data_IF_303682394479
#
_entry.id   IF_303682394479
#
_cell.length_a   1.000
_cell.length_b   1.000
_cell.length_c   1.000
_cell.angle_alpha   90.00
_cell.angle_beta   90.00
_cell.angle_gamma   90.00
#
_symmetry.space_group_name_H-M   'P 1'
#
loop_
_entity.id
_entity.type
_entity.pdbx_description
1 polymer ?
#
# COMPACT_ATOMS: atom_id res chain seq x y z
N UNK A 1 15.61 -3.57 -17.87
CA UNK A 1 15.95 -2.43 -16.63
C UNK A 1 16.13 -2.94 -15.77
N UNK A 2 17.52 -2.70 -14.82
CA UNK A 2 17.74 -3.15 -13.70
C UNK A 2 17.05 -1.88 -12.55
N UNK A 3 16.18 -2.55 -11.77
CA UNK A 3 14.89 -1.68 -10.42
C UNK A 3 15.34 -2.15 -9.10
N UNK A 4 15.92 -1.11 -8.53
CA UNK A 4 15.41 -1.10 -6.92
C UNK A 4 14.04 -1.13 -6.63
N UNK A 5 13.79 -2.20 -5.36
CA UNK A 5 12.63 -2.32 -4.76
C UNK A 5 12.52 -2.40 -3.41
N UNK A 6 12.30 -0.98 -2.69
CA UNK A 6 12.33 -1.40 -1.04
C UNK A 6 10.32 -2.08 -0.97
N UNK A 7 10.19 -2.48 -0.12
CA UNK A 7 9.55 -3.61 0.41
C UNK A 7 8.84 -4.80 -0.47
N UNK A 8 9.59 -5.08 -1.28
CA UNK A 8 9.61 -5.82 -2.49
C UNK A 8 9.44 -7.19 -1.76
N UNK A 9 9.06 -7.60 -0.05
CA UNK A 9 8.58 -8.78 0.34
C UNK A 9 7.37 -8.43 0.87
N UNK A 10 6.68 -7.15 0.99
CA UNK A 10 5.27 -6.84 1.12
C UNK A 10 3.86 -7.49 -0.22
N UNK A 11 2.68 -7.66 0.67
CA UNK A 11 1.95 -7.95 -0.46
C UNK A 11 1.89 -6.99 -1.83
N UNK A 12 1.52 -5.58 -1.39
CA UNK A 12 1.87 -5.36 -3.15
C UNK A 12 3.46 -5.38 -3.87
N UNK A 13 4.28 -5.51 -3.03
CA UNK A 13 5.73 -5.72 -3.77
C UNK A 13 5.79 -6.95 -4.44
N UNK A 14 5.62 -8.36 -3.48
CA UNK A 14 5.65 -9.26 -4.49
C UNK A 14 4.76 -9.27 -5.86
N UNK A 15 3.58 -8.87 -5.78
CA UNK A 15 2.77 -8.90 -7.23
C UNK A 15 3.84 -7.69 -8.42
N UNK A 16 4.21 -6.64 -7.48
CA UNK A 16 5.05 -5.35 -8.44
C UNK A 16 6.73 -6.69 -8.74
N UNK A 17 7.14 -7.36 -8.20
CA UNK A 17 8.45 -7.74 -8.86
C UNK A 17 8.41 -9.10 -9.34
N UNK A 18 7.12 -9.63 -9.43
CA UNK A 18 6.64 -10.91 -10.31
C UNK A 18 6.53 -9.97 -11.57
N UNK A 19 5.60 -9.12 -11.79
CA UNK A 19 5.04 -8.31 -13.16
C UNK A 19 6.81 -7.96 -13.69
N UNK A 20 7.46 -6.79 -12.81
CA UNK A 20 8.76 -6.90 -13.28
C UNK A 20 9.81 -7.92 -14.38
N UNK A 21 9.20 -9.06 -13.28
CA UNK A 21 10.22 -9.94 -13.84
C UNK A 21 9.80 -10.72 -14.84
N UNK A 22 7.96 -10.74 -15.12
CA UNK A 22 7.60 -11.01 -16.31
C UNK A 22 7.64 -10.45 -17.41
N UNK A 23 8.10 -8.89 -17.44
CA UNK A 23 8.73 -7.99 -18.52
C UNK A 23 10.21 -8.41 -18.64
N UNK A 24 10.83 -9.47 -18.19
CA UNK A 24 12.15 -9.03 -18.59
C UNK A 24 13.23 -8.15 -17.98
N UNK A 25 12.68 -8.27 -16.78
CA UNK A 25 13.72 -6.75 -16.29
C UNK A 25 14.50 -7.29 -14.85
N UNK A 26 15.23 -7.13 -14.95
CA UNK A 26 15.83 -7.69 -13.10
C UNK A 26 15.74 -6.87 -11.95
N UNK A 27 15.25 -7.36 -11.22
CA UNK A 27 15.40 -6.76 -9.73
C UNK A 27 15.97 -6.90 -8.84
N UNK A 28 16.21 -5.77 -7.92
CA UNK A 28 16.89 -6.07 -6.53
C UNK A 28 15.62 -5.80 -5.65
N UNK A 29 15.88 -6.23 -4.66
CA UNK A 29 14.77 -5.74 -3.18
C UNK A 29 15.75 -5.70 -2.24
N UNK A 30 15.50 -4.47 -1.70
CA UNK A 30 16.19 -4.11 -0.34
C UNK A 30 15.40 -4.93 0.64
N UNK A 31 15.88 -5.55 1.64
CA UNK A 31 15.38 -6.28 2.31
C UNK A 31 16.06 -6.28 4.10
N UNK A 32 15.57 -6.30 4.66
CA UNK A 32 16.05 -6.01 6.72
C UNK A 32 16.66 -7.37 7.03
N UNK A 33 16.22 -8.71 6.03
CA UNK A 33 16.71 -9.82 6.34
C UNK A 33 17.06 -10.39 5.71
N UNK A 34 17.09 -11.81 5.95
CA UNK A 34 17.78 -12.81 4.55
C UNK A 34 16.75 -13.65 3.86
N UNK A 35 15.66 -12.90 4.05
CA UNK A 35 14.58 -13.72 3.69
C UNK A 35 14.60 -14.15 1.84
N UNK A 36 15.03 -15.05 1.25
CA UNK A 36 14.95 -15.11 -0.22
C UNK A 36 13.18 -14.35 -0.87
N UNK A 37 13.24 -13.72 -1.96
CA UNK A 37 12.14 -13.34 -2.57
C UNK A 37 11.87 -14.90 -3.25
N UNK A 38 10.83 -15.38 -3.65
CA UNK A 38 10.54 -16.59 -3.78
C UNK A 38 10.68 -16.78 -5.80
N UNK A 39 11.84 -17.49 -5.92
CA UNK A 39 11.61 -17.57 -7.34
C UNK A 39 12.17 -17.21 -8.34
N UNK A 40 13.51 -16.73 -8.57
CA UNK A 40 13.90 -16.53 -10.02
C UNK A 40 15.05 -15.45 -9.43
N UNK A 41 15.76 -14.96 -10.26
CA UNK A 41 16.96 -14.12 -10.50
C UNK A 41 16.43 -12.71 -9.96
N UNK A 42 16.07 -12.74 -8.44
CA UNK A 42 15.81 -11.55 -7.99
C UNK A 42 17.29 -11.57 -7.24
N UNK A 43 18.17 -10.33 -7.12
CA UNK A 43 18.90 -10.09 -6.09
C UNK A 43 18.19 -8.89 -4.98
N UNK A 44 18.78 -9.71 -3.33
CA UNK A 44 18.57 -9.20 -2.62
C UNK A 44 19.87 -8.76 -1.80
N UNK A 45 19.50 -7.33 -1.59
CA UNK A 45 20.50 -6.51 -0.41
C UNK A 45 20.04 -6.18 0.50
N UNK A 46 20.94 -6.51 2.02
CA UNK A 46 20.63 -6.63 2.55
C UNK A 46 20.70 -4.95 3.34
N UNK A 47 19.44 -4.08 3.86
CA UNK A 47 19.56 -2.49 4.10
C UNK A 47 18.02 -2.19 4.91
N UNK A 48 18.28 -1.14 5.44
CA UNK A 48 17.23 -0.56 5.63
C UNK A 48 16.94 1.06 5.35
N UNK A 49 15.77 1.36 4.58
CA UNK A 49 15.45 3.41 4.71
C UNK A 49 15.69 3.56 5.67
N UNK A 50 16.12 3.03 7.43
CA UNK A 50 16.12 4.11 8.44
C UNK A 50 17.77 3.55 8.62
N UNK A 51 18.58 3.02 7.78
CA UNK A 51 19.92 3.03 7.87
C UNK A 51 20.74 3.65 6.78
N UNK A 52 20.91 4.99 6.47
CA UNK A 52 21.02 5.39 5.07
C UNK A 52 22.48 4.75 4.56
N UNK A 53 23.74 4.49 5.44
CA UNK A 53 24.66 3.95 5.07
C UNK A 53 24.63 2.40 4.29
N UNK A 54 23.06 2.02 4.38
CA UNK A 54 23.20 0.83 3.26
C UNK A 54 22.43 1.19 2.24
N UNK A 55 21.96 2.28 1.86
CA UNK A 55 21.01 2.70 0.69
C UNK A 55 22.17 2.87 -0.56
N UNK A 56 23.29 3.98 -0.11
CA UNK A 56 24.01 3.83 -1.31
C UNK A 56 24.27 2.85 -2.50
N UNK A 57 25.25 1.63 -1.58
CA UNK A 57 25.40 0.52 -2.34
C UNK A 57 23.94 -0.25 -2.73
N UNK A 58 22.93 0.30 -2.23
CA UNK A 58 21.55 -0.38 -2.86
C UNK A 58 21.11 -0.09 -4.13
N UNK A 59 21.19 1.08 -4.38
CA UNK A 59 21.20 2.52 -5.41
C UNK A 59 22.13 2.32 -6.58
N UNK A 60 23.68 1.72 -6.41
CA UNK A 60 24.51 1.77 -7.40
C UNK A 60 24.17 0.66 -8.66
N UNK A 61 24.28 1.26 -9.81
CA UNK A 61 23.94 0.03 -11.06
C UNK A 61 22.18 -0.01 -11.12
N UNK A 62 21.72 0.72 -10.63
CA UNK A 62 19.95 0.67 -11.24
C UNK A 62 19.60 1.85 -12.40
N UNK A 63 18.92 1.39 -12.49
CA UNK A 63 17.81 2.62 -13.66
C UNK A 63 16.88 3.36 -12.89
N UNK A 64 16.12 2.52 -11.97
CA UNK A 64 15.04 3.40 -11.27
C UNK A 64 14.86 3.03 -9.86
N UNK A 65 14.03 3.62 -9.00
CA UNK A 65 13.77 2.83 -7.55
C UNK A 65 12.37 3.15 -7.38
N UNK A 66 11.61 1.71 -7.49
CA UNK A 66 10.41 1.60 -6.82
C UNK A 66 10.58 1.42 -5.13
N UNK A 67 10.00 2.97 -4.53
CA UNK A 67 9.75 3.40 -3.01
C UNK A 67 8.56 2.83 -2.70
N UNK A 68 7.95 1.39 -1.86
CA UNK A 68 6.83 1.11 -1.45
C UNK A 68 6.56 0.91 -0.42
N UNK A 69 7.98 0.98 0.18
CA UNK A 69 7.79 1.04 2.25
C UNK A 69 6.92 1.45 2.59
N UNK A 70 6.05 0.98 3.68
CA UNK A 70 5.10 1.86 4.87
C UNK A 70 4.61 1.06 5.69
N UNK A 71 3.90 1.51 6.72
CA UNK A 71 3.11 1.22 7.45
C UNK A 71 2.00 1.28 8.05
N UNK A 72 1.27 0.63 8.32
CA UNK A 72 -0.23 1.29 8.76
C UNK A 72 -0.90 1.41 10.36
N UNK A 73 0.67 0.91 11.14
CA UNK A 73 0.60 1.14 12.46
C UNK A 73 1.98 1.21 13.29
N UNK A 74 2.21 1.78 14.15
CA UNK A 74 3.47 2.14 14.60
C UNK A 74 3.71 1.19 16.16
N UNK A 75 4.94 1.02 15.96
CA UNK A 75 5.85 -0.64 16.64
C UNK A 75 6.87 0.07 17.08
N UNK A 76 7.43 0.28 18.03
CA UNK A 76 8.66 0.51 18.59
C UNK A 76 8.87 1.77 18.16
N UNK A 77 10.50 1.58 17.23
CA UNK A 77 10.96 2.40 16.41
C UNK A 77 10.33 3.19 15.06
N UNK A 78 9.57 2.49 14.93
CA UNK A 78 8.82 2.38 13.48
C UNK A 78 7.52 3.17 13.71
N UNK A 79 7.65 4.24 13.43
CA UNK A 79 6.51 5.84 13.63
C UNK A 79 6.82 6.03 12.18
N UNK A 80 5.07 5.99 12.09
CA UNK A 80 5.30 7.05 10.79
C UNK A 80 6.03 8.08 10.22
N UNK A 81 6.56 9.28 10.96
CA UNK A 81 7.24 10.13 10.80
C UNK A 81 8.22 9.43 10.35
N UNK A 82 8.97 8.06 10.67
CA UNK A 82 10.14 7.57 10.48
C UNK A 82 10.39 6.85 9.39
N UNK A 83 9.09 5.86 9.09
CA UNK A 83 9.24 4.86 7.87
C UNK A 83 8.58 5.93 6.66
N UNK A 84 7.71 6.54 6.66
CA UNK A 84 7.36 7.37 5.71
C UNK A 84 8.54 8.63 5.20
N UNK A 85 8.55 9.71 6.38
CA UNK A 85 9.69 10.42 5.71
C UNK A 85 10.40 10.66 5.88
N UNK A 86 11.40 10.05 6.96
CA UNK A 86 12.81 10.16 7.14
C UNK A 86 13.22 9.01 6.19
N UNK A 87 12.37 8.12 6.07
CA UNK A 87 12.88 6.79 4.99
C UNK A 87 12.90 7.31 3.83
N UNK A 88 11.87 8.06 3.29
CA UNK A 88 11.92 8.39 1.54
C UNK A 88 13.07 9.65 2.18
N UNK A 89 13.04 10.02 2.79
CA UNK A 89 14.25 11.24 2.70
C UNK A 89 15.89 10.58 2.45
N UNK A 90 16.00 9.73 3.33
CA UNK A 90 17.21 8.79 3.01
C UNK A 90 17.30 7.90 1.52
N UNK A 91 15.99 7.02 0.59
CA UNK A 91 15.90 7.11 -0.40
C UNK A 91 16.10 7.71 -1.28
N UNK A 92 15.90 9.15 -1.57
CA UNK A 92 16.13 10.04 -2.15
C UNK A 92 17.28 10.44 -2.01
N UNK A 93 17.92 10.69 -0.82
CA UNK A 93 19.61 10.83 -0.64
C UNK A 93 20.55 10.28 -1.55
N UNK A 94 20.23 8.79 -1.12
CA UNK A 94 21.16 7.73 -2.02
C UNK A 94 21.01 7.39 -3.43
N UNK A 95 19.72 8.21 -3.74
CA UNK A 95 19.02 8.08 -5.41
C UNK A 95 20.40 8.78 -6.11
N UNK A 96 20.00 10.40 -5.53
CA UNK A 96 21.02 11.53 -6.04
C UNK A 96 22.35 11.25 -6.29
N UNK A 97 22.82 10.69 -5.30
CA UNK A 97 24.61 10.56 -4.45
C UNK A 97 24.96 9.53 -5.53
N UNK A 98 24.04 8.58 -6.21
CA UNK A 98 24.43 8.12 -7.63
C UNK A 98 24.52 7.96 -8.63
N UNK A 99 23.49 9.19 -8.98
CA UNK A 99 23.70 9.41 -10.39
C UNK A 99 21.78 9.17 -10.89
N UNK A 100 21.07 8.28 -9.96
CA UNK A 100 19.96 7.60 -10.01
C UNK A 100 18.83 9.00 -10.75
N UNK A 101 18.09 8.70 -11.66
CA UNK A 101 17.17 9.87 -11.66
C UNK A 101 15.87 9.40 -11.44
N UNK A 102 15.37 8.34 -12.20
CA UNK A 102 13.98 7.91 -11.63
C UNK A 102 13.79 7.61 -10.44
N UNK A 103 12.66 7.95 -10.01
CA UNK A 103 12.14 7.38 -9.05
C UNK A 103 10.83 7.12 -8.85
N UNK A 104 10.10 6.31 -8.70
CA UNK A 104 8.53 6.04 -8.31
C UNK A 104 8.04 5.84 -6.76
N UNK A 105 7.48 6.36 -6.22
CA UNK A 105 6.45 6.20 -5.12
C UNK A 105 5.56 5.39 -4.38
N UNK A 106 5.35 5.32 -3.61
CA UNK A 106 4.09 4.63 -3.29
C UNK A 106 3.55 5.21 -1.94
N UNK A 107 2.67 6.33 -2.05
CA UNK A 107 1.82 7.02 -1.36
C UNK A 107 0.35 5.99 -1.13
N UNK A 108 -0.77 7.51 -0.67
CA UNK A 108 -1.93 6.82 -0.16
C UNK A 108 -3.29 7.72 -0.90
N UNK A 109 -4.23 7.14 -1.62
CA UNK A 109 -5.12 8.08 -1.53
C UNK A 109 -5.67 8.50 -0.12
N UNK A 110 -6.30 10.05 -0.12
CA UNK A 110 -6.87 10.54 0.56
C UNK A 110 -5.63 11.57 1.22
N UNK A 111 -4.19 11.32 0.68
CA UNK A 111 -3.10 11.86 1.31
C UNK A 111 -3.10 13.28 1.14
N UNK A 112 -2.90 14.43 1.75
CA UNK A 112 -3.19 15.49 2.04
C UNK A 112 -2.89 16.20 3.04
N UNK A 113 -2.29 17.84 3.64
CA UNK A 113 -2.19 18.48 4.46
C UNK A 113 -2.66 18.78 5.54
N UNK A 114 -3.74 19.02 5.44
CA UNK A 114 -4.51 18.93 6.55
C UNK A 114 -5.17 17.64 6.73
N UNK A 115 -5.12 16.43 6.51
CA UNK A 115 -5.13 15.19 7.06
C UNK A 115 -5.29 15.20 8.39
N UNK A 116 -6.40 14.37 9.10
CA UNK A 116 -6.69 14.21 10.10
C UNK A 116 -5.90 13.31 10.55
N UNK A 117 -5.61 11.83 10.11
CA UNK A 117 -4.83 10.72 10.12
C UNK A 117 -3.10 11.26 9.91
N UNK A 118 -2.58 10.74 11.34
CA UNK A 118 -1.58 10.50 11.37
C UNK A 118 -0.42 10.19 10.14
N UNK A 119 -0.78 9.20 9.41
CA UNK A 119 -0.84 8.59 8.32
C UNK A 119 -0.80 9.06 7.16
N UNK A 120 -1.61 10.00 6.88
CA UNK A 120 -1.74 10.56 5.65
C UNK A 120 -1.13 12.09 5.57
N UNK A 121 -0.54 12.27 7.13
CA UNK A 121 -0.05 13.54 6.83
C UNK A 121 1.64 13.41 7.09
N UNK A 122 2.02 11.89 7.09
CA UNK A 122 3.22 12.03 7.44
C UNK A 122 4.01 11.11 5.59
N UNK A 123 2.65 10.83 4.92
CA UNK A 123 2.93 10.03 3.66
C UNK A 123 2.83 11.51 2.81
N UNK A 124 2.10 12.27 2.99
CA UNK A 124 2.47 13.93 2.54
C UNK A 124 3.20 14.26 2.47
N UNK A 125 3.87 14.62 3.51
CA UNK A 125 5.63 15.46 3.88
C UNK A 125 6.16 14.18 2.90
N UNK A 126 6.14 13.04 3.50
CA UNK A 126 7.02 12.27 2.05
C UNK A 126 7.16 12.63 0.63
N UNK A 127 5.80 12.79 0.35
CA UNK A 127 5.24 12.98 -1.23
C UNK A 127 6.24 15.06 -1.64
N UNK A 128 6.22 15.92 -0.29
CA UNK A 128 6.48 16.69 -0.38
C UNK A 128 8.27 16.75 -0.80
N UNK A 129 8.71 16.10 0.34
CA UNK A 129 10.18 15.31 -0.22
C UNK A 129 11.14 15.23 -1.72
N UNK A 130 9.69 13.84 -2.23
CA UNK A 130 9.78 13.39 -3.92
C UNK A 130 9.39 14.48 -4.22
N UNK A 131 8.33 15.43 -4.64
CA UNK A 131 8.77 16.32 -5.29
C UNK A 131 9.42 17.37 -5.50
N UNK A 132 10.40 17.61 -3.80
CA UNK A 132 11.46 18.55 -3.89
C UNK A 132 12.92 18.05 -4.54
N UNK A 133 12.86 16.95 -4.45
CA UNK A 133 14.07 15.77 -4.69
C UNK A 133 14.76 16.17 -6.40
N UNK A 134 14.31 16.83 -7.27
CA UNK A 134 15.22 17.11 -8.35
C UNK A 134 14.83 15.78 -9.27
N UNK A 135 14.75 14.69 -8.78
CA UNK A 135 14.69 13.60 -9.73
C UNK A 135 13.42 13.45 -10.29
N UNK A 136 13.41 12.39 -11.56
CA UNK A 136 12.43 12.44 -12.37
C UNK A 136 11.11 11.00 -11.57
N UNK A 137 10.24 11.60 -10.57
CA UNK A 137 9.76 11.39 -10.37
C UNK A 137 8.17 10.60 -10.56
N UNK A 138 7.35 9.87 -9.89
CA UNK A 138 6.30 9.68 -10.17
C UNK A 138 5.36 9.09 -9.08
N UNK A 139 4.29 9.57 -8.17
CA UNK A 139 3.42 9.38 -7.24
C UNK A 139 2.11 8.43 -7.43
N UNK A 140 2.20 7.33 -7.22
CA UNK A 140 1.13 6.56 -6.80
C UNK A 140 0.23 6.94 -5.77
N UNK A 141 -1.34 7.42 -5.67
CA UNK A 141 -1.36 7.16 -4.43
C UNK A 141 -2.88 6.29 -4.65
N UNK A 142 -2.70 4.79 -4.35
CA UNK A 142 -3.62 3.84 -4.35
C UNK A 142 -4.17 3.98 -3.32
N UNK A 143 -5.98 3.16 -3.38
CA UNK A 143 -6.84 2.99 -2.50
C UNK A 143 -6.89 1.68 -2.04
N UNK A 144 -7.63 1.27 -1.26
CA UNK A 144 -7.73 0.27 -0.84
C UNK A 144 -7.10 -1.42 -1.72
N UNK A 145 -6.21 -1.21 -1.42
CA UNK A 145 -5.53 -2.21 -2.97
C UNK A 145 -6.07 -4.02 -2.05
N UNK A 146 -7.04 -4.19 -2.45
CA UNK A 146 -6.75 -6.51 -2.59
C UNK A 146 -6.48 -7.33 -3.50
N UNK A 147 -6.29 -8.23 -3.25
CA UNK A 147 -5.89 -9.28 -3.91
C UNK A 147 -5.43 -10.99 -3.63
N UNK A 148 -4.90 -12.01 -4.03
CA UNK A 148 -4.15 -12.56 -3.12
C UNK A 148 -3.35 -12.58 -2.04
N UNK A 149 -3.73 -12.91 -0.87
CA UNK A 149 -3.00 -12.76 0.36
C UNK A 149 -3.08 -11.12 0.82
N UNK A 150 -3.98 -10.41 0.51
CA UNK A 150 -4.19 -8.95 0.86
C UNK A 150 -4.26 -9.09 2.34
N UNK A 151 -4.57 -8.00 3.67
CA UNK A 151 -4.54 -8.10 4.91
C UNK A 151 -5.83 -7.86 5.31
N UNK A 152 -7.05 -7.29 4.05
CA UNK A 152 -8.28 -6.86 4.04
C UNK A 152 -9.30 -7.26 4.04
N UNK A 153 -9.68 -8.61 2.75
CA UNK A 153 -10.52 -9.00 1.70
C UNK A 153 -10.55 -10.69 2.63
N UNK A 154 -9.35 -10.60 2.48
CA UNK A 154 -8.50 -12.25 3.05
C UNK A 154 -9.18 -11.95 4.57
N UNK A 155 -8.84 -11.12 5.36
CA UNK A 155 -9.31 -10.92 6.72
C UNK A 155 -10.80 -11.07 7.05
N UNK A 156 -11.73 -10.17 6.67
CA UNK A 156 -12.85 -10.44 6.48
C UNK A 156 -13.53 -11.95 5.92
N UNK A 157 -12.99 -11.83 4.77
CA UNK A 157 -13.47 -13.61 4.28
C UNK A 157 -13.35 -14.95 5.72
N UNK A 158 -11.94 -14.81 6.49
CA UNK A 158 -11.99 -15.90 7.61
C UNK A 158 -12.58 -15.34 8.42
N UNK A 159 -12.67 -14.36 8.70
CA UNK A 159 -13.48 -13.87 10.12
C UNK A 159 -15.04 -14.41 10.04
N UNK A 160 -15.34 -14.49 8.42
CA UNK A 160 -16.71 -15.11 7.93
C UNK A 160 -16.86 -16.30 8.37
N UNK A 161 -15.32 -16.80 8.54
CA UNK A 161 -15.51 -18.87 8.73
C UNK A 161 -16.03 -18.81 10.02
N UNK A 162 -15.90 -18.17 11.13
CA UNK A 162 -15.50 -18.31 12.34
C UNK A 162 -16.73 -17.54 12.98
N UNK A 163 -17.26 -16.81 12.60
CA UNK A 163 -17.87 -15.45 13.58
C UNK A 163 -19.65 -16.05 12.51
N UNK A 164 -20.47 -15.32 13.68
CA UNK A 164 -21.67 -15.29 12.92
C UNK A 164 -22.65 -13.61 12.45
N UNK A 165 -21.10 -12.89 12.84
CA UNK A 165 -21.39 -11.35 12.64
C UNK A 165 -19.94 -10.67 12.41
N UNK A 166 -20.06 -9.65 11.56
CA UNK A 166 -19.05 -9.42 11.17
C UNK A 166 -19.08 -7.27 11.73
N UNK A 167 -18.32 -6.98 12.39
CA UNK A 167 -17.94 -5.48 12.93
C UNK A 167 -17.83 -4.97 11.65
N UNK A 168 -18.35 -3.91 11.75
CA UNK A 168 -18.32 -2.55 11.37
C UNK A 168 -18.39 -1.12 11.71
N UNK A 169 -16.95 0.02 11.73
CA UNK A 169 -16.62 0.57 12.58
C UNK A 169 -17.85 1.81 11.90
N UNK A 170 -17.91 2.56 13.29
CA UNK A 170 -18.62 3.82 12.94
C UNK A 170 -20.24 2.82 11.62
N UNK A 171 -20.77 4.01 10.78
CA UNK A 171 -21.99 4.04 10.09
C UNK A 171 -21.75 3.10 8.92
N UNK A 172 -20.73 2.83 8.21
CA UNK A 172 -20.29 2.06 6.87
C UNK A 172 -20.55 2.57 6.03
N UNK A 173 -21.11 3.88 6.06
CA UNK A 173 -21.46 4.87 5.36
C UNK A 173 -20.12 5.61 4.00
N UNK A 174 -19.02 5.60 4.74
CA UNK A 174 -17.93 6.19 4.06
C UNK A 174 -17.75 5.10 2.64
N UNK A 175 -17.19 6.30 1.91
CA UNK A 175 -16.91 5.51 0.29
C UNK A 175 -15.33 4.87 0.52
N UNK A 176 -15.04 4.02 -0.33
CA UNK A 176 -14.11 3.05 -1.09
C UNK A 176 -14.01 2.80 -2.00
N UNK A 177 -13.01 2.85 -3.03
CA UNK A 177 -12.54 2.57 -4.06
C UNK A 177 -11.50 1.46 -4.15
N UNK A 178 -12.08 0.53 -4.42
CA UNK A 178 -11.14 -0.64 -4.00
C UNK A 178 -10.17 -0.85 -5.11
N UNK A 179 -9.08 -1.26 -5.06
CA UNK A 179 -8.01 -1.50 -6.50
C UNK A 179 -7.46 -2.73 -6.31
N UNK A 180 -7.25 -3.53 -7.42
CA UNK A 180 -6.64 -4.59 -7.77
C UNK A 180 -5.26 -4.68 -7.87
N UNK A 181 -4.51 -5.64 -6.67
CA UNK A 181 -3.30 -5.39 -6.61
C UNK A 181 -2.21 -5.67 -7.83
N UNK A 182 -2.85 -6.36 -9.01
CA UNK A 182 -2.67 -6.12 -10.50
C UNK A 182 -2.53 -5.22 -11.49
N UNK A 183 -3.49 -4.39 -11.08
CA UNK A 183 -3.41 -2.75 -11.73
C UNK A 183 -2.48 -1.79 -11.10
N UNK A 184 -2.57 -2.13 -10.16
CA UNK A 184 -1.37 -1.29 -9.36
C UNK A 184 -0.01 -2.30 -9.61
N UNK A 185 0.36 -3.28 -9.77
CA UNK A 185 1.48 -3.62 -10.31
C UNK A 185 1.74 -3.50 -11.62
N UNK A 186 1.07 -3.39 -12.51
CA UNK A 186 0.65 -3.04 -14.09
C UNK A 186 1.54 -1.86 -13.92
N UNK A 187 0.75 -0.53 -13.01
CA UNK A 187 1.53 0.98 -13.34
C UNK A 187 2.52 1.32 -12.60
N UNK A 188 3.38 0.35 -11.83
CA UNK A 188 4.44 0.49 -11.02
C UNK A 188 5.24 -0.13 -11.85
N UNK A 189 4.98 -1.24 -12.51
CA UNK A 189 5.93 -1.57 -13.45
C UNK A 189 5.87 -1.18 -14.81
N UNK A 190 4.93 -0.57 -14.95
CA UNK A 190 4.92 0.32 -16.39
C UNK A 190 6.06 1.84 -16.22
N UNK A 191 5.75 2.80 -14.89
CA UNK A 191 5.88 3.63 -14.84
C UNK A 191 7.75 4.26 -15.08
N UNK A 192 8.58 2.68 -15.15
CA UNK A 192 9.96 3.62 -15.27
C UNK A 192 9.75 3.67 -16.42
N UNK A 193 9.72 3.27 -17.78
CA UNK A 193 9.37 3.31 -19.28
C UNK A 193 8.46 4.19 -19.62
N UNK A 194 7.80 5.11 -18.78
CA UNK A 194 6.82 6.06 -19.02
C UNK A 194 6.97 7.29 -18.94
N UNK A 195 7.16 8.17 -19.89
CA UNK A 195 8.20 9.69 -19.67
C UNK A 195 6.60 10.50 -19.57
N UNK A 196 5.98 10.02 -20.16
CA UNK A 196 4.55 10.97 -19.60
C UNK A 196 3.81 10.44 -18.33
N UNK A 197 4.40 10.04 -17.05
CA UNK A 197 4.27 9.70 -16.16
C UNK A 197 5.43 10.71 -15.34
N UNK A 198 6.11 11.45 -15.68
CA UNK A 198 7.37 12.22 -14.73
C UNK A 198 6.71 13.37 -14.15
N UNK A 199 6.85 13.61 -13.04
CA UNK A 199 6.34 14.72 -12.12
C UNK A 199 5.01 14.99 -11.90
N UNK A 200 3.95 13.52 -12.46
CA UNK A 200 2.99 13.61 -11.90
C UNK A 200 2.72 12.27 -11.33
N UNK A 201 1.66 12.92 -10.51
CA UNK A 201 0.43 12.19 -9.55
C UNK A 201 -0.56 11.36 -9.84
N UNK A 202 -0.96 10.07 -9.69
CA UNK A 202 -1.87 9.46 -9.94
C UNK A 202 -2.75 8.92 -8.87
N UNK A 203 -4.15 8.57 -8.65
CA UNK A 203 -4.54 7.99 -8.03
C UNK A 203 -5.06 6.68 -8.07
N UNK A 204 -4.99 5.24 -7.74
CA UNK A 204 -4.83 4.59 -8.00
C UNK A 204 -5.93 3.65 -7.39
N UNK A 205 -7.26 3.54 -8.18
CA UNK A 205 -8.26 2.82 -7.85
C UNK A 205 -9.47 2.69 -8.37
N UNK A 206 -10.13 1.44 -8.00
CA UNK A 206 -11.12 0.86 -9.13
C UNK A 206 -12.19 1.90 -9.75
N UNK A 207 -13.33 1.08 -10.91
CA UNK A 207 -13.28 2.39 -11.89
C UNK A 207 -14.94 2.76 -11.01
N UNK A 208 -15.51 2.23 -9.63
CA UNK A 208 -16.40 3.10 -8.69
C UNK A 208 -15.98 2.48 -7.30
N UNK A 209 -16.49 3.82 -6.97
CA UNK A 209 -16.84 3.70 -5.31
C UNK A 209 -18.10 3.29 -4.31
N UNK A 210 -17.91 2.14 -3.48
CA UNK A 210 -18.57 1.55 -2.75
C UNK A 210 -18.93 2.11 -1.28
N UNK A 211 -19.96 2.29 -0.55
CA UNK A 211 -20.16 2.44 0.88
C UNK A 211 -19.19 1.26 1.18
N UNK A 212 -18.59 1.50 2.22
CA UNK A 212 -17.86 0.34 3.43
C UNK A 212 -18.78 -0.59 3.30
N UNK A 213 -20.04 -0.48 4.16
CA UNK A 213 -20.83 -1.78 4.13
C UNK A 213 -21.32 -2.64 3.09
N UNK A 214 -21.49 -1.60 2.20
CA UNK A 214 -21.68 -2.66 0.74
C UNK A 214 -20.31 -3.88 0.33
N UNK A 215 -19.16 -3.01 0.47
CA UNK A 215 -17.66 -4.00 0.39
C UNK A 215 -17.64 -5.13 1.14
N UNK A 216 -17.99 -5.07 2.37
CA UNK A 216 -18.37 -6.29 3.29
C UNK A 216 -19.14 -7.03 2.74
N UNK A 217 -20.70 -7.16 2.52
CA UNK A 217 -21.94 -7.63 1.87
C UNK A 217 -21.03 -8.14 0.32
N UNK A 218 -20.61 -7.31 -0.23
CA UNK A 218 -19.97 -8.02 -1.67
C UNK A 218 -18.62 -9.31 -1.31
N UNK A 219 -17.78 -8.64 -0.23
CA UNK A 219 -17.15 -10.27 0.30
C UNK A 219 -17.56 -10.98 1.04
N UNK A 220 -18.86 -10.59 1.38
CA UNK A 220 -19.83 -11.98 2.08
C UNK A 220 -20.51 -12.81 1.29
N UNK A 221 -21.06 -12.03 -0.08
CA UNK A 221 -21.49 -12.34 -1.25
C UNK A 221 -20.40 -13.72 -1.94
N UNK A 222 -19.26 -12.93 -2.13
CA UNK A 222 -18.40 -13.65 -2.89
C UNK A 222 -17.78 -15.23 -2.46
N UNK A 223 -18.04 -15.14 -1.13
CA UNK A 223 -17.57 -16.37 0.01
C UNK A 223 -18.31 -17.44 0.05
N UNK A 224 -20.06 -17.43 -0.50
CA UNK A 224 -21.36 -18.12 -0.19
C UNK A 224 -21.36 -17.65 1.26
N UNK A 225 -21.29 -16.98 1.81
CA UNK A 225 -21.29 -16.47 3.38
C UNK A 225 -22.88 -15.81 3.63
N UNK A 226 -23.42 -15.97 4.36
CA UNK A 226 -24.48 -15.09 4.96
C UNK A 226 -24.42 -14.68 6.28
N UNK A 227 -23.60 -13.88 6.92
CA UNK A 227 -23.28 -13.30 7.73
C UNK A 227 -23.92 -11.72 8.50
N UNK A 228 -24.66 -11.88 9.59
CA UNK A 228 -24.68 -10.32 10.62
C UNK A 228 -23.71 -9.40 10.39
N UNK A 229 -23.87 -8.13 9.86
CA UNK A 229 -23.23 -6.93 10.11
C UNK A 229 -23.45 -6.13 10.98
N UNK A 230 -22.69 -5.67 12.24
CA UNK A 230 -22.85 -5.37 13.31
C UNK A 230 -22.59 -3.63 13.45
N UNK A 231 -22.86 -2.82 13.64
CA UNK A 231 -22.28 -1.36 13.09
C UNK A 231 -21.44 -0.84 14.90
N UNK A 232 -20.76 -1.16 15.33
CA UNK A 232 -19.84 -0.78 16.43
C UNK A 232 -19.28 0.62 16.53
N UNK A 233 -20.33 1.64 17.64
CA UNK A 233 -20.55 2.76 17.58
C UNK A 233 -18.76 3.67 18.15
N UNK A 234 -18.28 4.42 17.22
CA UNK A 234 -17.05 5.07 17.35
C UNK A 234 -15.95 5.67 18.46
N UNK A 235 -17.12 6.27 19.97
CA UNK A 235 -16.77 5.66 21.01
C UNK A 235 -16.33 4.56 21.47
N UNK A 236 -17.02 3.70 21.32
CA UNK A 236 -16.07 1.53 21.88
C UNK A 236 -15.30 1.54 20.72
N UNK A 237 -15.11 1.79 19.58
CA UNK A 237 -13.63 1.54 18.79
C UNK A 237 -12.77 2.22 19.36
N UNK A 238 -12.50 3.41 19.54
CA UNK A 238 -11.75 4.55 20.32
C UNK A 238 -10.88 3.93 21.30
N UNK A 239 -12.34 3.52 22.23
CA UNK A 239 -11.58 3.45 23.49
C UNK A 239 -11.18 1.80 22.98
N UNK A 240 -11.29 0.57 22.56
CA UNK A 240 -10.79 -0.52 22.19
C UNK A 240 -9.82 -0.25 21.35
N UNK A 241 -9.58 0.56 20.38
CA UNK A 241 -7.75 0.55 19.96
C UNK A 241 -6.74 1.59 20.53
N UNK A 242 -7.28 2.44 21.21
CA UNK A 242 -6.18 2.69 22.61
C UNK A 242 -5.88 1.68 23.75
N UNK A 243 -6.43 0.71 24.20
CA UNK A 243 -6.10 -0.49 24.74
C UNK A 243 -5.19 -1.15 23.95
N UNK A 244 -5.80 -1.91 22.72
CA UNK A 244 -5.09 -2.53 21.93
C UNK A 244 -3.44 -2.01 21.71
N UNK A 245 -3.86 -0.61 21.44
CA UNK A 245 -1.78 0.47 21.07
C UNK A 245 -1.29 -0.07 22.33
N UNK A 246 -1.86 -0.13 23.65
CA UNK A 246 -0.89 0.07 24.47
C UNK A 246 -0.52 -1.62 24.82
N UNK A 247 -1.01 -2.36 24.60
CA UNK A 247 -1.04 -3.62 24.80
C UNK A 247 -0.49 -4.17 23.81
N UNK A 248 -0.46 -4.34 22.52
CA UNK A 248 0.10 -5.24 21.56
C UNK A 248 1.56 -4.68 21.60
N UNK A 249 2.03 -3.50 21.30
CA UNK A 249 3.17 -3.72 21.11
C UNK A 249 4.42 -3.88 22.72
N UNK A 250 4.12 -3.53 23.85
CA UNK A 250 4.30 -3.95 25.15
C UNK A 250 4.79 -5.28 25.42
N UNK A 251 3.63 -6.22 24.94
CA UNK A 251 2.89 -7.69 25.74
C UNK A 251 3.43 -8.32 24.68
N UNK A 252 3.51 -7.97 22.75
CA UNK A 252 3.63 -8.56 21.58
C UNK A 252 4.93 -8.34 21.08
N UNK A 253 5.24 -7.70 21.01
CA UNK A 253 6.12 -6.65 19.94
C UNK A 253 5.70 -6.57 18.66
N UNK A 254 4.21 -6.84 18.93
CA UNK A 254 3.39 -6.34 17.41
C UNK A 254 2.67 -5.20 17.25
N UNK A 255 2.05 -5.22 16.01
CA UNK A 255 1.09 -4.29 15.52
C UNK A 255 -0.53 -4.59 15.99
N UNK A 256 -0.62 -3.28 16.78
CA UNK A 256 -2.18 -3.47 16.97
C UNK A 256 -3.31 -4.18 15.79
N UNK A 257 -4.17 -4.87 15.95
CA UNK A 257 -4.76 -5.44 14.57
C UNK A 257 -5.97 -4.18 14.47
N UNK A 258 -5.95 -2.77 15.19
CA UNK A 258 -6.81 -1.87 15.32
C UNK A 258 -6.20 -0.70 15.62
N UNK A 259 -6.03 0.28 15.27
CA UNK A 259 -5.19 1.51 16.23
C UNK A 259 -6.38 2.71 15.50
N UNK A 260 -6.40 3.86 16.30
CA UNK A 260 -6.97 5.00 16.46
C UNK A 260 -6.88 6.00 15.03
N UNK A 261 -5.62 5.88 14.47
CA UNK A 261 -5.33 6.61 13.24
C UNK A 261 -6.69 5.44 11.76
N UNK A 262 -6.40 4.24 12.03
CA UNK A 262 -7.24 3.51 10.98
C UNK A 262 -8.59 3.46 11.12
N UNK A 263 -9.33 3.78 12.53
CA UNK A 263 -10.73 4.42 12.47
C UNK A 263 -10.85 5.66 12.39
N UNK A 264 -10.18 6.20 12.29
CA UNK A 264 -10.13 7.71 11.50
C UNK A 264 -10.44 7.92 10.21
N UNK A 265 -9.11 6.95 9.62
CA UNK A 265 -9.18 6.75 8.03
C UNK A 265 -10.77 6.15 7.74
N UNK A 266 -11.25 5.22 8.08
CA UNK A 266 -12.63 4.29 8.26
C UNK A 266 -13.80 5.73 8.04
N UNK A 267 -13.61 6.91 8.67
CA UNK A 267 -14.60 7.54 8.51
C UNK A 267 -14.34 8.77 7.26
N UNK A 268 -13.58 8.34 6.56
CA UNK A 268 -13.23 9.36 5.51
C UNK A 268 -13.04 8.92 4.18
N UNK A 269 -14.05 9.60 3.33
CA UNK A 269 -14.13 9.39 1.81
C UNK A 269 -12.71 8.51 1.18
N UNK A 270 -12.60 7.16 0.84
CA UNK A 270 -11.48 6.90 0.21
C UNK A 270 -11.55 6.90 -1.53
N UNK A 271 -12.24 8.01 -2.00
CA UNK A 271 -12.50 8.13 -3.63
C UNK A 271 -11.44 8.96 -4.07
N UNK A 272 -11.19 8.64 -5.82
CA UNK A 272 -10.32 9.42 -6.23
C UNK A 272 -10.94 9.04 -8.20
N UNK A 273 -10.14 9.68 -8.91
CA UNK A 273 -9.99 9.33 -10.50
C UNK A 273 -8.66 8.79 -11.35
N UNK A 274 -9.35 7.30 -11.31
CA UNK A 274 -8.40 6.60 -12.29
C UNK A 274 -8.13 6.62 -13.59
N UNK A 275 -9.10 7.86 -14.32
CA UNK A 275 -8.81 8.16 -15.63
C UNK A 275 -7.55 8.09 -16.45
N UNK A 276 -6.45 9.38 -15.06
CA UNK A 276 -5.35 9.98 -15.55
C UNK A 276 -4.66 8.73 -15.82
N UNK A 277 -4.59 7.56 -14.69
CA UNK A 277 -3.80 6.43 -14.78
C UNK A 277 -3.99 5.66 -16.17
N UNK A 278 -5.09 5.12 -15.92
CA UNK A 278 -5.87 4.41 -17.15
C UNK A 278 -5.20 5.02 -18.61
N UNK A 279 -5.51 6.34 -19.07
CA UNK A 279 -5.27 7.11 -19.86
C UNK A 279 -3.12 6.86 -20.31
N UNK A 280 -2.68 6.96 -19.34
CA UNK A 280 -1.32 7.22 -19.14
C UNK A 280 -0.56 5.91 -19.56
N UNK A 281 -1.13 4.61 -18.48
CA UNK A 281 -0.60 3.59 -18.62
C UNK A 281 -1.53 2.37 -19.05
N UNK A 282 -2.61 3.23 -20.16
CA UNK A 282 -3.19 1.81 -21.20
C UNK A 282 -3.66 0.55 -20.02
N UNK A 283 -4.31 0.99 -19.24
CA UNK A 283 -5.42 -0.46 -18.98
C UNK A 283 -7.03 0.31 -18.54
N UNK A 284 -7.65 -0.59 -18.33
CA UNK A 284 -8.86 -0.58 -17.58
C UNK A 284 -8.82 -0.87 -16.10
N UNK A 285 -9.10 -0.59 -15.21
CA UNK A 285 -9.50 -0.30 -13.84
C UNK A 285 -10.34 -1.51 -14.03
N UNK A 286 -10.12 -2.96 -13.10
CA UNK A 286 -11.05 -3.75 -12.93
C UNK A 286 -11.88 -3.44 -11.98
N UNK A 287 -13.27 -3.74 -11.63
CA UNK A 287 -14.65 -4.03 -11.31
C UNK A 287 -13.71 -4.74 -9.83
N UNK A 288 -14.44 -4.64 -8.49
CA UNK A 288 -14.13 -4.95 -7.35
C UNK A 288 -15.06 -6.46 -7.19
N UNK A 289 -16.08 -6.48 -7.86
CA UNK A 289 -17.08 -7.87 -8.19
C UNK A 289 -16.05 -8.48 -9.27
N UNK A 290 -15.48 -8.37 -9.91
CA UNK A 290 -14.54 -9.14 -10.84
C UNK A 290 -13.31 -9.19 -10.81
N UNK A 291 -12.92 -8.92 -9.28
CA UNK A 291 -11.47 -9.22 -8.85
C UNK A 291 -12.02 -9.91 -7.45
N UNK A 292 -13.21 -9.75 -7.24
CA UNK A 292 -14.16 -11.45 -5.75
C UNK A 292 -14.64 -12.24 -6.50
N UNK A 293 -14.58 -12.07 -7.69
CA UNK A 293 -14.84 -13.29 -8.37
C UNK A 293 -13.98 -14.10 -8.83
N UNK A 294 -12.62 -13.37 -9.11
CA UNK A 294 -11.44 -14.46 -9.16
C UNK A 294 -10.98 -14.61 -8.01
N UNK A 295 -10.85 -14.12 -6.91
CA UNK A 295 -10.06 -14.84 -5.44
C UNK A 295 -11.30 -15.93 -4.77
N UNK A 296 -12.23 -15.48 -5.03
CA UNK A 296 -13.38 -16.85 -4.78
C UNK A 296 -14.22 -17.65 -5.72
N UNK A 297 -13.29 -18.34 -6.74
CA UNK A 297 -14.19 -19.23 -7.90
C UNK A 297 -15.21 -19.46 -7.34
N UNK A 298 -16.21 -19.80 -7.74
CA UNK A 298 -17.43 -20.26 -7.40
C UNK A 298 -16.72 -21.80 -8.37
N UNK A 299 -17.32 -22.95 -7.20
CA UNK A 299 -16.71 -23.86 -8.14
C UNK A 299 -17.72 -24.69 -9.25
#
# INVERSE_FOLDING_TARGET
MKILVTGGSGFVGRAIVERLLSRGDTVRVLARGTRPTQGGTVETVQGSILRPETLTAACQGVDAVLHLVGIISEVGDQTFERVHTEGTRNMLEAARSTGLRRFIHMSALGTRPNAVARYHRSKWEAEQAVRASGLDWTIFRPSLIYGPGDGFVGLFARMAQWSPVLPVIGTGQSRVQPVAVEDVAHCFAAAPRTPGSVARTFDLCGPRPYPFDQVIRMILEATGRHRGVVHLPLPIARLQAGFLEKVFPRVLDQAPPLNRDQIQMLQEDNVGDPGPASEVFGFTPRSFEEGLARLFPRG
#
